data_IF_390759526903
#
_entry.id   IF_390759526903
#
_cell.length_a   1.000
_cell.length_b   1.000
_cell.length_c   1.000
_cell.angle_alpha   90.00
_cell.angle_beta   90.00
_cell.angle_gamma   90.00
#
_symmetry.space_group_name_H-M   'P 1'
#
loop_
_entity.id
_entity.type
_entity.pdbx_description
1 polymer ?
#
# COMPACT_ATOMS: atom_id res chain seq x y z
N UNK A 1 1.63 -21.54 -6.77
CA UNK A 1 1.01 -20.61 -7.37
C UNK A 1 1.26 -19.20 -7.84
N UNK A 2 1.45 -18.49 -6.50
CA UNK A 2 1.74 -16.60 -6.46
C UNK A 2 3.06 -16.48 -7.23
N UNK A 3 4.27 -16.69 -6.34
CA UNK A 3 5.39 -17.24 -6.96
C UNK A 3 5.83 -17.79 -8.01
N UNK A 4 5.50 -19.05 -8.53
CA UNK A 4 5.29 -19.60 -10.01
C UNK A 4 4.74 -18.39 -11.09
N UNK A 5 3.79 -17.67 -10.19
CA UNK A 5 3.02 -16.51 -11.34
C UNK A 5 3.83 -15.43 -11.52
N UNK A 6 5.02 -15.34 -10.86
CA UNK A 6 5.66 -14.10 -10.67
C UNK A 6 5.66 -13.00 -10.02
N UNK A 7 5.19 -13.37 -8.14
CA UNK A 7 5.13 -13.08 -7.46
C UNK A 7 6.54 -12.71 -6.78
N UNK A 8 6.53 -11.23 -6.02
CA UNK A 8 8.30 -11.17 -5.60
C UNK A 8 8.27 -11.21 -4.10
N UNK A 9 6.99 -10.99 -3.72
CA UNK A 9 7.08 -11.07 -2.20
C UNK A 9 5.91 -11.38 -1.54
N UNK A 10 5.04 -12.37 -0.20
CA UNK A 10 4.09 -12.50 0.20
C UNK A 10 4.29 -12.50 1.40
N UNK A 11 3.44 -11.68 2.17
CA UNK A 11 3.34 -11.56 3.41
C UNK A 11 2.48 -11.55 3.99
N UNK A 12 2.15 -12.41 5.82
CA UNK A 12 0.81 -12.54 6.27
C UNK A 12 0.49 -11.46 7.19
N UNK A 13 -0.09 -10.89 7.20
CA UNK A 13 -0.51 -9.69 8.46
C UNK A 13 -0.83 -10.63 9.64
N UNK A 14 -0.72 -9.77 10.73
CA UNK A 14 -1.55 -10.02 11.77
C UNK A 14 -2.73 -10.55 12.59
N UNK A 15 -3.63 -9.55 11.18
CA UNK A 15 -5.33 -9.83 10.70
C UNK A 15 -5.53 -11.33 9.93
N UNK A 16 -5.16 -11.37 9.62
CA UNK A 16 -4.41 -12.86 9.01
C UNK A 16 -4.38 -12.79 7.27
N UNK A 17 -5.02 -11.34 7.03
CA UNK A 17 -4.97 -11.46 5.01
C UNK A 17 -3.25 -11.12 4.60
N UNK A 18 -3.43 -11.83 3.37
CA UNK A 18 -2.34 -11.73 2.55
C UNK A 18 -1.99 -10.84 1.60
N UNK A 19 -0.67 -10.33 1.97
CA UNK A 19 -0.67 -8.98 0.95
C UNK A 19 0.55 -10.09 -0.35
N UNK A 20 0.48 -10.08 -1.66
CA UNK A 20 1.18 -10.59 -2.39
C UNK A 20 1.73 -9.52 -3.23
N UNK A 21 3.14 -9.35 -3.36
CA UNK A 21 3.67 -8.27 -4.50
C UNK A 21 4.02 -8.87 -5.32
N UNK A 22 4.00 -7.96 -6.56
CA UNK A 22 4.44 -8.23 -7.92
C UNK A 22 5.28 -7.32 -8.41
N UNK A 23 6.07 -7.53 -9.92
CA UNK A 23 6.25 -6.14 -10.45
C UNK A 23 5.38 -5.72 -11.12
N UNK A 24 4.92 -4.39 -11.75
CA UNK A 24 3.63 -3.96 -12.68
C UNK A 24 3.70 -4.98 -13.79
N UNK A 25 4.37 -6.02 -14.67
CA UNK A 25 4.30 -6.60 -15.36
C UNK A 25 3.60 -8.10 -15.17
N UNK A 26 3.58 -8.62 -14.04
CA UNK A 26 2.88 -10.00 -13.60
C UNK A 26 2.21 -9.53 -12.59
N UNK A 27 1.11 -8.30 -12.60
CA UNK A 27 0.00 -8.51 -11.75
C UNK A 27 -1.25 -9.32 -12.17
N UNK A 28 -1.57 -9.54 -13.15
CA UNK A 28 -2.31 -10.24 -14.18
C UNK A 28 -2.57 -11.40 -13.50
N UNK A 29 -1.05 -12.15 -14.01
CA UNK A 29 -0.64 -13.44 -14.64
C UNK A 29 -0.83 -13.92 -12.75
N UNK A 30 -0.60 -12.87 -12.07
CA UNK A 30 -0.54 -13.58 -10.18
C UNK A 30 -1.77 -13.36 -9.83
N UNK A 31 -2.80 -12.31 -10.58
CA UNK A 31 -3.83 -12.44 -9.62
C UNK A 31 -5.16 -13.90 -10.32
N UNK A 32 -4.68 -13.71 -12.02
CA UNK A 32 -5.33 -14.68 -12.20
C UNK A 32 -4.99 -16.31 -11.63
N UNK A 33 -3.87 -16.60 -11.40
CA UNK A 33 -3.41 -17.87 -10.78
C UNK A 33 -4.38 -18.10 -9.59
N UNK A 34 -4.17 -17.18 -8.45
CA UNK A 34 -4.75 -16.61 -7.36
C UNK A 34 -6.86 -17.41 -7.60
N UNK A 35 -6.61 -16.47 -8.59
CA UNK A 35 -8.30 -16.70 -8.77
C UNK A 35 -8.40 -18.54 -9.23
N UNK A 36 -7.98 -18.78 -10.00
CA UNK A 36 -7.98 -20.12 -10.48
C UNK A 36 -7.97 -21.21 -9.88
N UNK A 37 -6.81 -21.06 -8.61
CA UNK A 37 -7.25 -21.81 -7.21
C UNK A 37 -8.70 -21.23 -6.60
N UNK A 38 -9.51 -20.70 -6.65
CA UNK A 38 -10.41 -20.36 -5.97
C UNK A 38 -10.46 -19.56 -4.98
N UNK A 39 -9.50 -18.48 -5.00
CA UNK A 39 -9.36 -18.02 -4.19
C UNK A 39 -9.47 -16.61 -4.31
N UNK A 40 -10.66 -15.36 -3.76
CA UNK A 40 -10.97 -14.74 -3.95
C UNK A 40 -9.96 -13.14 -3.49
N UNK A 41 -10.05 -12.53 -4.39
CA UNK A 41 -8.53 -11.10 -4.16
C UNK A 41 -9.69 -10.27 -3.97
N UNK A 42 -9.61 -9.63 -2.83
CA UNK A 42 -10.43 -8.29 -2.31
C UNK A 42 -9.78 -7.12 -2.98
N UNK A 43 -8.36 -7.07 -2.90
CA UNK A 43 -7.79 -5.90 -3.50
C UNK A 43 -6.89 -6.24 -4.53
N UNK A 44 -6.66 -5.61 -5.65
CA UNK A 44 -5.55 -5.64 -6.83
C UNK A 44 -5.46 -3.91 -6.94
N UNK A 45 -4.54 -3.69 -7.14
CA UNK A 45 -3.92 -2.46 -7.70
C UNK A 45 -2.76 -2.26 -8.18
N UNK A 46 -2.26 -1.22 -8.48
CA UNK A 46 -0.70 -0.78 -9.23
C UNK A 46 -0.90 -0.10 -8.62
N UNK A 47 0.73 0.20 -7.98
CA UNK A 47 0.51 1.36 -7.06
C UNK A 47 2.42 1.41 -7.25
N UNK A 48 2.59 3.17 -6.54
CA UNK A 48 4.41 3.11 -6.37
C UNK A 48 4.58 2.74 -4.69
N UNK A 49 5.11 1.53 -5.07
CA UNK A 49 5.96 1.32 -3.68
C UNK A 49 6.95 2.14 -3.15
N UNK A 50 7.61 2.80 -2.74
CA UNK A 50 8.36 3.55 -2.13
C UNK A 50 9.74 2.34 -1.60
N UNK A 51 10.93 2.49 -2.49
CA UNK A 51 12.19 1.73 -1.65
C UNK A 51 12.53 2.21 -0.74
N UNK A 52 12.54 3.61 0.41
CA UNK A 52 12.82 3.78 1.59
C UNK A 52 11.94 4.55 1.73
N UNK A 53 11.43 4.14 3.39
CA UNK A 53 10.82 5.16 3.64
C UNK A 53 11.45 6.80 4.73
N UNK A 54 10.58 7.45 4.91
CA UNK A 54 11.07 8.65 5.63
C UNK A 54 10.41 8.97 7.27
N UNK A 55 10.66 8.59 8.16
CA UNK A 55 9.77 8.59 9.45
C UNK A 55 9.54 10.06 9.69
N UNK A 56 8.69 10.46 10.02
CA UNK A 56 7.83 12.33 10.15
C UNK A 56 8.13 12.39 11.69
N UNK A 57 8.93 13.89 11.27
CA UNK A 57 8.62 14.11 13.82
C UNK A 57 7.36 14.43 13.91
N UNK A 58 7.09 14.40 14.94
CA UNK A 58 5.37 14.93 15.32
C UNK A 58 4.56 16.31 14.58
N UNK A 59 5.34 17.26 15.04
CA UNK A 59 5.78 18.65 15.06
C UNK A 59 5.36 18.99 13.30
N UNK A 60 5.74 17.58 12.06
CA UNK A 60 5.64 17.81 10.75
C UNK A 60 4.05 16.66 10.26
N UNK A 61 4.05 15.90 11.20
CA UNK A 61 2.97 14.54 10.59
C UNK A 61 1.72 15.21 10.51
N UNK A 62 1.09 16.13 11.21
CA UNK A 62 -0.43 16.69 11.20
C UNK A 62 -0.43 17.21 9.61
N UNK A 63 0.81 18.63 9.83
CA UNK A 63 0.82 19.12 7.99
C UNK A 63 1.22 18.57 6.75
N UNK A 64 1.90 17.33 7.26
CA UNK A 64 1.75 16.03 5.90
C UNK A 64 0.63 15.55 5.83
N UNK A 65 0.23 15.06 6.58
CA UNK A 65 -1.66 14.56 6.92
C UNK A 65 -2.21 15.57 6.19
N UNK A 66 -2.81 16.07 6.32
CA UNK A 66 -3.35 17.64 5.76
C UNK A 66 -3.19 17.90 4.17
N UNK A 67 -1.55 17.80 4.26
CA UNK A 67 -0.84 18.26 2.63
C UNK A 67 -1.89 16.97 1.33
N UNK A 68 -1.51 16.02 2.12
CA UNK A 68 -1.92 14.52 1.25
C UNK A 68 -3.45 14.16 1.24
N UNK A 69 -4.27 14.44 2.65
CA UNK A 69 -5.96 15.18 2.57
C UNK A 69 -6.03 16.18 1.25
N UNK A 70 -5.83 17.25 1.22
CA UNK A 70 -6.16 18.88 -0.14
C UNK A 70 -5.50 17.85 -1.17
N UNK A 71 -4.88 17.26 -1.06
CA UNK A 71 -4.22 16.43 -2.66
C UNK A 71 -5.19 15.45 -3.31
N UNK A 72 -5.37 14.82 -2.21
CA UNK A 72 -6.47 13.52 -2.58
C UNK A 72 -7.72 14.09 -2.95
N UNK A 73 -8.08 15.26 -2.49
CA UNK A 73 -9.92 15.86 -2.79
C UNK A 73 -9.70 16.68 -4.06
N UNK A 74 -8.82 16.76 -4.65
CA UNK A 74 -8.50 17.62 -5.81
C UNK A 74 -8.98 16.73 -7.33
N UNK A 75 -10.60 17.15 -7.58
CA UNK A 75 -10.79 16.33 -8.96
C UNK A 75 -9.83 15.69 -10.10
N UNK A 76 -9.19 16.73 -10.47
CA UNK A 76 -7.81 15.97 -10.83
C UNK A 76 -6.51 14.88 -10.72
N UNK A 77 -6.51 15.14 -9.22
CA UNK A 77 -5.53 13.93 -8.84
C UNK A 77 -6.19 12.70 -8.75
N UNK A 78 -5.11 11.66 -9.49
CA UNK A 78 -5.91 10.54 -9.51
C UNK A 78 -5.49 9.73 -8.53
N UNK A 79 -4.28 9.99 -8.06
CA UNK A 79 -3.53 8.72 -6.88
C UNK A 79 -2.62 10.02 -6.19
N UNK A 80 -2.28 10.31 -4.83
CA UNK A 80 -1.16 10.59 -4.17
C UNK A 80 0.00 9.62 -3.50
N UNK A 81 0.91 9.67 -3.85
CA UNK A 81 2.30 8.61 -3.29
C UNK A 81 3.01 9.34 -2.09
N UNK A 82 2.85 8.90 -1.36
CA UNK A 82 4.53 9.61 -0.47
C UNK A 82 5.46 8.15 0.52
N UNK A 83 6.34 8.81 0.02
CA UNK A 83 7.42 7.44 1.01
C UNK A 83 7.14 7.68 2.29
N UNK A 84 6.66 8.65 2.98
CA UNK A 84 6.24 9.06 4.75
C UNK A 84 5.81 7.61 5.57
N UNK A 85 6.68 7.20 6.66
CA UNK A 85 6.16 6.74 7.34
C UNK A 85 5.52 6.64 8.58
N UNK A 86 4.49 6.86 8.48
CA UNK A 86 3.63 7.34 10.03
C UNK A 86 3.76 6.06 10.97
N UNK A 87 4.78 6.27 11.91
CA UNK A 87 4.69 5.50 13.12
C UNK A 87 3.48 5.60 13.92
N UNK A 88 2.87 3.86 14.67
CA UNK A 88 2.04 4.03 15.66
C UNK A 88 1.90 5.25 16.88
N UNK A 89 3.16 5.65 16.90
CA UNK A 89 3.14 7.03 18.11
C UNK A 89 2.54 8.21 17.40
N UNK A 90 2.69 8.12 16.36
CA UNK A 90 2.86 9.42 15.29
C UNK A 90 1.02 9.21 15.14
N UNK A 91 0.47 7.73 14.61
CA UNK A 91 -0.56 8.30 14.12
C UNK A 91 -1.98 8.52 15.70
N UNK A 92 -1.18 7.28 16.51
CA UNK A 92 -1.95 7.64 18.20
C UNK A 92 -1.91 8.96 18.11
N UNK A 93 -0.81 9.92 18.11
CA UNK A 93 -0.69 11.06 18.64
C UNK A 93 -1.52 12.71 17.88
N UNK A 94 -2.13 11.94 16.66
CA UNK A 94 -3.04 12.93 16.15
C UNK A 94 -4.74 12.76 16.01
N UNK A 95 -4.85 11.02 16.69
CA UNK A 95 -6.05 11.25 17.28
C UNK A 95 -7.05 11.21 18.79
N UNK A 96 -6.26 12.19 19.20
CA UNK A 96 -6.64 12.76 20.46
C UNK A 96 -6.31 14.36 20.40
#
# INVERSE_FOLDING_TARGET
>A
MAIESGAEDIEINDDGSIEIETTPQNLVDVKESIVDAGINVDINQLVMKASTEVSVERKHAESMMKLLETLDDLDDVQKVHSNIEFTDEILSSIND
#
